data_IF_005114448863
#
_entry.id   IF_005114448863
#
_cell.length_a   1.000
_cell.length_b   1.000
_cell.length_c   1.000
_cell.angle_alpha   90.00
_cell.angle_beta   90.00
_cell.angle_gamma   90.00
#
_symmetry.space_group_name_H-M   'P 1'
#
loop_
_entity.id
_entity.type
_entity.pdbx_description
1 polymer ?
#
# COMPACT_ATOMS: atom_id res chain seq x y z
N UNK A 1 21.18 18.85 -6.44
CA UNK A 1 20.19 18.11 -5.36
C UNK A 1 21.84 16.93 -4.67
N UNK A 2 21.62 16.19 -3.65
CA UNK A 2 22.70 15.57 -3.01
C UNK A 2 21.96 14.21 -3.32
N UNK A 3 22.65 13.00 -3.85
CA UNK A 3 22.99 11.57 -3.87
C UNK A 3 21.70 11.11 -2.48
N UNK A 4 21.63 11.81 -1.68
CA UNK A 4 20.91 11.06 -0.49
C UNK A 4 19.19 11.54 -0.33
N UNK A 5 19.35 13.01 -1.05
CA UNK A 5 18.11 13.44 -1.48
C UNK A 5 17.34 13.07 -2.52
N UNK A 6 18.10 12.28 -3.73
CA UNK A 6 17.45 11.88 -4.57
C UNK A 6 17.15 10.57 -4.16
N UNK A 7 18.15 9.54 -3.28
CA UNK A 7 17.85 8.32 -2.68
C UNK A 7 16.75 8.56 -1.89
N UNK A 8 16.67 9.62 -0.72
CA UNK A 8 14.87 9.46 -0.16
C UNK A 8 13.93 9.76 -0.79
N UNK A 9 13.72 10.45 -1.82
CA UNK A 9 12.71 10.82 -3.13
C UNK A 9 12.55 10.00 -3.48
N UNK A 10 12.99 8.89 -3.97
CA UNK A 10 12.75 7.74 -4.33
C UNK A 10 12.14 6.37 -3.88
N UNK A 11 12.42 6.49 -2.72
CA UNK A 11 12.18 5.61 -1.53
C UNK A 11 11.33 5.63 -0.73
N UNK A 12 10.67 7.02 -0.70
CA UNK A 12 9.60 7.36 -0.02
C UNK A 12 8.47 8.11 -0.57
N UNK A 13 7.31 8.69 -0.44
CA UNK A 13 6.85 9.92 -0.61
C UNK A 13 6.55 11.27 -0.49
N UNK A 14 7.25 11.47 0.33
CA UNK A 14 8.26 12.68 0.02
C UNK A 14 9.15 12.60 1.32
N UNK A 15 10.38 13.70 1.17
CA UNK A 15 10.97 13.62 2.57
C UNK A 15 10.73 15.48 2.69
N UNK A 16 11.05 15.54 4.54
CA UNK A 16 11.52 16.68 4.65
C UNK A 16 13.04 17.32 4.80
N UNK A 17 13.42 18.58 4.86
CA UNK A 17 14.82 19.65 5.39
C UNK A 17 15.40 18.40 6.26
N UNK A 18 15.00 18.39 6.95
CA UNK A 18 15.33 17.93 8.37
C UNK A 18 15.32 16.17 8.20
N UNK A 19 15.03 15.50 7.78
CA UNK A 19 15.26 14.09 7.27
C UNK A 19 16.66 14.15 6.18
N UNK A 20 16.87 15.16 5.45
CA UNK A 20 17.73 14.99 4.06
C UNK A 20 19.12 15.89 5.00
N UNK A 21 18.61 16.55 5.88
CA UNK A 21 20.17 16.68 6.54
C UNK A 21 20.44 15.30 7.73
N UNK A 22 19.44 14.81 8.41
CA UNK A 22 19.61 13.71 9.14
C UNK A 22 20.40 12.45 8.38
N UNK A 23 20.28 12.52 7.54
CA UNK A 23 20.48 11.44 6.30
C UNK A 23 21.99 11.95 5.76
N UNK A 24 22.08 13.16 5.60
CA UNK A 24 23.55 13.71 5.21
C UNK A 24 24.36 13.70 5.90
N UNK A 25 24.22 13.74 7.07
CA UNK A 25 25.17 13.15 8.50
C UNK A 25 25.43 11.72 8.70
N UNK A 26 24.27 10.85 7.87
CA UNK A 26 24.73 9.53 8.73
C UNK A 26 25.39 8.81 7.17
N UNK A 27 25.89 10.07 6.46
CA UNK A 27 26.13 9.37 5.01
C UNK A 27 25.38 8.27 4.15
N UNK A 28 26.04 8.56 2.61
CA UNK A 28 24.90 7.51 1.91
C UNK A 28 24.94 6.44 2.02
N UNK A 29 25.62 5.25 2.33
CA UNK A 29 25.89 3.94 2.52
C UNK A 29 25.13 3.68 3.68
N UNK A 30 25.47 4.54 4.84
CA UNK A 30 24.81 3.84 5.76
C UNK A 30 23.07 4.16 5.90
N UNK A 31 22.79 5.43 4.70
CA UNK A 31 21.54 5.57 4.31
C UNK A 31 20.80 5.04 3.57
N UNK A 32 21.24 4.18 2.89
CA UNK A 32 21.53 3.03 1.60
C UNK A 32 20.61 1.59 2.63
N UNK A 33 22.14 1.64 3.85
CA UNK A 33 21.50 0.70 4.34
C UNK A 33 20.01 0.31 5.41
N UNK A 34 19.72 1.51 6.01
CA UNK A 34 18.82 1.88 6.69
C UNK A 34 17.98 1.83 5.87
N UNK A 35 17.66 2.35 4.50
CA UNK A 35 15.90 2.35 3.89
C UNK A 35 15.98 0.66 3.15
N UNK A 36 17.28 -0.24 2.89
CA UNK A 36 16.81 -1.63 2.76
C UNK A 36 16.96 -2.58 3.83
N UNK A 37 17.04 -2.36 5.13
CA UNK A 37 16.75 -3.05 6.40
C UNK A 37 16.14 -2.04 7.60
N UNK A 38 14.72 -1.72 7.27
CA UNK A 38 14.38 -0.48 8.21
C UNK A 38 14.33 -1.55 9.51
N UNK A 39 14.17 -1.35 10.72
CA UNK A 39 13.89 -2.33 11.76
C UNK A 39 12.18 -2.05 11.62
N UNK A 40 11.79 -2.44 13.41
CA UNK A 40 10.31 -1.97 13.27
C UNK A 40 10.01 -0.55 13.26
N UNK A 41 8.23 -0.87 12.30
CA UNK A 41 7.77 0.66 11.86
C UNK A 41 6.56 0.84 12.83
N UNK A 42 6.72 1.42 14.09
CA UNK A 42 5.61 2.13 14.72
C UNK A 42 4.72 2.61 13.75
N UNK A 43 4.88 3.02 13.06
CA UNK A 43 3.74 3.51 11.97
C UNK A 43 2.48 2.97 10.94
N UNK A 44 3.62 1.42 10.69
CA UNK A 44 2.87 0.83 10.06
C UNK A 44 2.67 -0.76 11.13
N UNK A 45 2.71 -0.80 12.36
CA UNK A 45 2.09 -1.26 13.53
C UNK A 45 0.78 -1.21 14.10
N UNK A 46 0.86 0.59 13.97
CA UNK A 46 -0.46 1.22 14.14
C UNK A 46 -1.41 1.11 12.98
N UNK A 47 -0.89 0.95 11.90
CA UNK A 47 -1.94 0.93 10.78
C UNK A 47 -2.00 -0.78 10.57
N UNK A 48 -2.90 -1.48 10.98
CA UNK A 48 -2.83 -2.56 10.84
C UNK A 48 -4.08 -3.01 9.08
N UNK A 49 -3.95 -4.15 9.01
CA UNK A 49 -5.10 -3.98 7.51
C UNK A 49 -6.59 -4.11 8.25
N UNK A 50 -7.41 -3.98 7.55
CA UNK A 50 -8.72 -3.31 8.05
C UNK A 50 -9.19 -4.97 8.22
N UNK A 51 -10.16 -5.14 8.58
CA UNK A 51 -11.25 -6.47 8.58
C UNK A 51 -12.20 -6.19 7.56
N UNK A 52 -12.23 -6.59 6.35
CA UNK A 52 -13.03 -7.06 5.13
C UNK A 52 -13.40 -7.86 4.96
N UNK A 53 -14.36 -8.48 5.51
CA UNK A 53 -15.15 -9.70 5.65
C UNK A 53 -15.53 -9.92 3.67
N UNK A 54 -15.52 -11.15 3.30
CA UNK A 54 -15.48 -12.07 1.95
C UNK A 54 -16.81 -11.35 1.34
N UNK A 55 -16.91 -11.07 0.18
CA UNK A 55 -17.64 -10.50 -0.48
C UNK A 55 -19.31 -11.88 -0.59
N UNK A 56 -20.41 -11.17 -0.71
CA UNK A 56 -21.08 -11.98 -1.00
C UNK A 56 -21.46 -13.43 -2.01
N UNK A 57 -21.06 -14.03 -2.16
CA UNK A 57 -21.17 -15.53 -3.26
C UNK A 57 -21.44 -14.99 -4.75
N UNK A 58 -22.50 -14.11 -4.92
CA UNK A 58 -23.36 -13.40 -5.99
C UNK A 58 -23.82 -12.13 -5.62
N UNK A 59 -23.32 -11.48 -6.82
CA UNK A 59 -24.28 -10.30 -6.97
C UNK A 59 -25.85 -10.44 -6.96
N UNK A 60 -26.62 -9.91 -6.37
CA UNK A 60 -28.06 -9.78 -6.16
C UNK A 60 -28.71 -9.80 -7.56
N UNK A 61 -30.16 -10.54 -7.60
CA UNK A 61 -30.64 -11.32 -9.15
C UNK A 61 -31.23 -9.79 -10.11
N UNK A 62 -30.55 -9.70 -11.36
CA UNK A 62 -31.24 -8.03 -11.82
C UNK A 62 -32.65 -7.25 -11.73
N UNK A 63 -33.47 -8.34 -10.80
CA UNK A 63 -35.11 -7.53 -10.92
C UNK A 63 -35.07 -7.12 -9.41
N UNK A 64 -33.85 -7.67 -8.37
CA UNK A 64 -34.02 -6.95 -6.83
C UNK A 64 -33.07 -5.32 -6.94
N UNK A 65 -34.28 -4.53 -7.40
CA UNK A 65 -33.38 -3.35 -7.42
C UNK A 65 -32.91 -2.96 -5.58
N UNK A 66 -33.83 -3.07 -4.68
CA UNK A 66 -32.93 -2.79 -3.34
C UNK A 66 -31.91 -3.62 -2.77
N UNK A 67 -31.78 -4.83 -3.43
CA UNK A 67 -30.91 -5.54 -2.89
C UNK A 67 -29.71 -5.10 -3.69
N UNK A 68 -29.75 -5.02 -5.22
CA UNK A 68 -28.79 -4.09 -5.79
C UNK A 68 -28.07 -3.11 -5.55
N UNK A 69 -28.97 -2.03 -4.70
CA UNK A 69 -28.42 -0.84 -4.19
C UNK A 69 -27.83 -1.14 -2.72
N UNK A 70 -28.56 -1.97 -1.53
CA UNK A 70 -27.71 -2.27 -0.89
C UNK A 70 -26.41 -2.55 -0.81
N UNK A 71 -26.41 -3.65 -2.30
CA UNK A 71 -25.13 -4.38 -2.06
C UNK A 71 -24.10 -2.70 -2.56
N UNK A 72 -24.51 -2.25 -3.62
CA UNK A 72 -23.25 -0.67 -4.31
C UNK A 72 -23.26 -0.25 -3.29
N UNK A 73 -23.87 -0.13 -2.06
CA UNK A 73 -23.80 1.02 -1.55
C UNK A 73 -22.66 -0.22 -0.18
N UNK A 74 -22.75 -1.10 0.26
CA UNK A 74 -22.01 -2.13 1.06
C UNK A 74 -20.50 -1.87 0.25
N UNK A 75 -20.46 -2.24 -1.33
CA UNK A 75 -19.26 -2.62 -1.85
C UNK A 75 -18.12 -0.84 -1.96
N UNK A 76 -18.79 0.27 -2.10
CA UNK A 76 -18.53 1.80 -1.97
C UNK A 76 -17.56 1.81 -0.36
N UNK A 77 -18.63 1.38 0.22
CA UNK A 77 -18.09 1.50 2.21
C UNK A 77 -16.72 0.73 2.31
N UNK A 78 -17.01 -0.40 2.05
CA UNK A 78 -15.42 -1.11 1.76
C UNK A 78 -14.36 -0.92 1.48
N UNK A 79 -14.48 -0.02 -0.33
CA UNK A 79 -13.60 0.35 -1.10
C UNK A 79 -13.21 1.50 0.01
N UNK A 80 -13.83 2.38 0.35
CA UNK A 80 -13.42 3.53 0.90
C UNK A 80 -12.70 3.15 1.89
N UNK A 81 -12.91 2.22 3.36
CA UNK A 81 -12.26 1.84 3.78
C UNK A 81 -10.69 1.28 3.71
N UNK A 82 -10.95 0.57 2.50
CA UNK A 82 -9.72 -0.04 1.93
C UNK A 82 -8.74 0.96 1.52
N UNK A 83 -8.99 2.08 0.50
CA UNK A 83 -8.38 3.27 -0.05
C UNK A 83 -7.61 3.75 1.51
N UNK A 84 -8.97 4.90 2.19
CA UNK A 84 -8.22 5.46 3.50
C UNK A 84 -7.29 4.68 4.27
N UNK A 85 -7.54 3.42 4.40
CA UNK A 85 -5.99 3.03 5.33
C UNK A 85 -5.14 2.52 4.62
N UNK A 86 -5.38 2.37 3.11
CA UNK A 86 -3.64 2.17 2.71
C UNK A 86 -2.88 3.75 2.70
N UNK A 87 -3.72 4.67 1.94
CA UNK A 87 -3.56 6.05 2.70
C UNK A 87 -2.66 6.65 3.80
N UNK A 88 -3.81 6.32 4.87
CA UNK A 88 -3.26 6.53 6.39
C UNK A 88 -2.26 5.96 6.57
N UNK A 89 -1.64 4.48 6.02
CA UNK A 89 -0.42 3.93 6.18
C UNK A 89 0.87 4.44 5.53
N UNK A 90 0.51 5.01 4.29
CA UNK A 90 1.66 5.64 3.67
C UNK A 90 2.35 6.71 4.21
N UNK A 91 1.37 7.35 5.28
CA UNK A 91 1.60 8.71 5.77
C UNK A 91 1.92 8.29 6.88
N UNK A 92 1.34 7.08 7.84
CA UNK A 92 2.24 7.20 8.91
C UNK A 92 3.80 6.45 9.21
N UNK A 93 4.13 5.48 7.84
CA UNK A 93 5.20 4.78 8.00
C UNK A 93 6.24 5.89 8.23
N UNK A 94 7.18 5.29 8.48
CA UNK A 94 8.45 5.79 8.76
C UNK A 94 9.65 5.43 8.28
N UNK A 95 9.13 4.22 7.60
CA UNK A 95 10.30 3.45 6.72
C UNK A 95 9.23 3.23 5.05
N UNK A 96 9.32 4.02 4.53
CA UNK A 96 8.14 4.19 2.66
C UNK A 96 8.42 3.09 2.06
N UNK A 97 9.60 2.52 2.57
CA UNK A 97 10.35 1.70 1.00
C UNK A 97 8.70 0.75 0.54
N UNK A 98 8.48 -0.14 1.37
CA UNK A 98 7.79 -1.48 1.49
C UNK A 98 6.43 -0.74 0.77
N UNK A 99 5.80 0.53 1.26
CA UNK A 99 4.72 0.79 0.66
C UNK A 99 5.13 1.59 -0.27
N UNK A 100 5.75 2.32 -1.00
CA UNK A 100 6.81 2.76 -2.15
C UNK A 100 6.43 1.78 -3.33
N UNK A 101 7.08 0.57 -2.48
CA UNK A 101 7.16 -0.49 -3.90
C UNK A 101 5.78 -1.05 -4.06
N UNK A 102 5.47 -1.29 -2.83
CA UNK A 102 3.61 -2.03 -3.14
C UNK A 102 3.14 -1.28 -3.68
N UNK A 103 3.06 0.32 -3.83
CA UNK A 103 2.15 0.98 -4.76
C UNK A 103 2.33 1.05 -6.06
N UNK A 104 3.78 1.16 -6.83
CA UNK A 104 4.98 0.68 -7.30
C UNK A 104 4.46 -0.27 -8.19
N UNK A 105 4.35 -1.12 -7.73
CA UNK A 105 3.66 -3.09 -8.17
C UNK A 105 2.16 -3.11 -8.63
N UNK A 106 1.52 -2.18 -7.74
CA UNK A 106 0.01 -2.34 -7.68
C UNK A 106 -0.49 -1.30 -9.02
N UNK A 107 0.49 -0.17 -9.32
CA UNK A 107 0.40 0.64 -10.62
C UNK A 107 0.94 -0.35 -11.76
N UNK A 108 2.22 -1.09 -11.58
CA UNK A 108 2.59 -2.38 -13.04
C UNK A 108 1.31 -2.58 -13.01
N UNK A 109 0.90 -3.57 -12.35
CA UNK A 109 -0.10 -4.18 -12.46
C UNK A 109 -1.18 -4.46 -13.38
N UNK A 110 -1.72 -2.89 -13.04
CA UNK A 110 -2.60 -1.72 -13.18
C UNK A 110 -4.66 -2.60 -12.81
N UNK A 111 -4.56 -3.32 -11.86
CA UNK A 111 -5.53 -3.93 -10.82
C UNK A 111 -6.53 -2.44 -10.70
N UNK A 112 -7.60 -2.33 -11.08
CA UNK A 112 -8.71 -1.42 -10.28
C UNK A 112 -9.57 -2.17 -9.72
N UNK A 113 -9.88 -1.66 -8.24
CA UNK A 113 -11.55 -2.14 -7.42
C UNK A 113 -12.65 -1.47 -8.01
N UNK A 114 -12.56 -0.79 -9.17
CA UNK A 114 -13.69 -0.64 -10.19
C UNK A 114 -14.17 -1.79 -10.82
N UNK A 115 -12.77 -2.38 -11.48
CA UNK A 115 -13.51 -3.71 -12.12
C UNK A 115 -13.21 -4.92 -11.63
N UNK A 116 -11.99 -4.92 -10.18
CA UNK A 116 -12.27 -6.36 -9.82
C UNK A 116 -13.30 -6.44 -9.06
N UNK A 117 -14.12 -5.22 -8.77
CA UNK A 117 -15.07 -5.38 -7.94
C UNK A 117 -15.34 -6.13 -6.44
N UNK A 118 -13.96 -6.57 -5.70
CA UNK A 118 -13.87 -6.97 -4.56
C UNK A 118 -12.29 -6.35 -3.85
N UNK A 119 -13.28 -5.63 -2.61
CA UNK A 119 -12.45 -5.10 -1.99
C UNK A 119 -11.28 -6.11 -1.11
N UNK A 120 -11.89 -7.09 -0.91
CA UNK A 120 -11.11 -8.20 0.04
C UNK A 120 -9.98 -8.92 -0.79
N UNK A 121 -10.59 -9.06 -1.99
CA UNK A 121 -9.39 -9.30 -3.30
C UNK A 121 -8.15 -8.31 -3.14
N UNK A 122 -8.27 -7.09 -3.30
CA UNK A 122 -8.06 -5.51 -3.71
C UNK A 122 -6.86 -5.77 -2.58
N UNK A 123 -7.41 -6.07 -1.26
CA UNK A 123 -6.44 -6.25 0.45
C UNK A 123 -5.89 -7.60 -0.14
N UNK A 124 -6.01 -8.38 0.01
CA UNK A 124 -5.03 -9.58 -0.45
C UNK A 124 -3.68 -9.40 -1.51
N UNK A 125 -4.03 -9.00 -2.05
CA UNK A 125 -3.39 -8.61 -3.84
C UNK A 125 -2.55 -7.31 -3.21
N UNK A 126 -2.99 -6.34 -2.27
CA UNK A 126 -1.88 -5.56 -1.52
C UNK A 126 -1.22 -5.76 -1.06
N UNK A 127 -1.28 -6.80 0.11
CA UNK A 127 -0.31 -7.91 1.05
C UNK A 127 0.12 -8.41 0.39
N UNK A 128 0.19 -8.79 -0.74
CA UNK A 128 1.11 -10.03 -1.47
C UNK A 128 2.46 -8.74 -1.97
N UNK A 129 2.11 -8.11 -2.82
CA UNK A 129 2.75 -6.76 -2.94
C UNK A 129 3.80 -6.67 -1.63
N UNK A 130 3.09 -6.19 -0.71
CA UNK A 130 3.85 -5.75 0.69
C UNK A 130 4.50 -6.53 0.92
N UNK A 131 4.41 -8.06 1.11
CA UNK A 131 5.36 -9.38 1.37
C UNK A 131 6.38 -10.04 0.21
N UNK A 132 5.99 -9.67 -0.84
CA UNK A 132 6.99 -10.05 -1.90
C UNK A 132 7.88 -9.08 -2.95
N UNK A 133 6.89 -7.85 -2.37
CA UNK A 133 7.40 -6.47 -3.74
C UNK A 133 8.95 -6.32 -3.60
N UNK A 134 9.14 -6.65 -2.52
CA UNK A 134 11.42 -6.24 -2.32
C UNK A 134 11.95 -7.69 -2.76
N UNK A 135 11.44 -8.67 -2.86
CA UNK A 135 12.02 -10.03 -3.41
C UNK A 135 12.23 -10.09 -4.40
N UNK A 136 12.27 -11.94 -5.05
CA UNK A 136 12.09 -12.22 -5.96
C UNK A 136 11.12 -11.82 -7.31
N UNK A 137 11.59 -11.04 -8.22
CA UNK A 137 10.42 -11.01 -9.22
C UNK A 137 9.58 -12.04 -9.74
N UNK A 138 9.77 -13.48 -9.65
CA UNK A 138 9.21 -14.72 -10.31
C UNK A 138 8.30 -14.90 -9.02
N UNK A 139 8.55 -15.17 -8.01
CA UNK A 139 7.94 -15.31 -6.76
C UNK A 139 6.92 -14.18 -6.43
N UNK A 140 6.71 -13.16 -6.74
CA UNK A 140 6.30 -11.49 -6.96
C UNK A 140 4.78 -12.11 -8.26
N UNK A 141 5.28 -12.68 -9.31
CA UNK A 141 4.46 -12.90 -10.75
C UNK A 141 3.76 -14.07 -10.64
N UNK A 142 3.78 -14.93 -10.00
CA UNK A 142 3.13 -16.60 -9.78
C UNK A 142 1.69 -15.91 -8.67
#
# INVERSE_FOLDING_TARGET
>A
MSDVSLLLRRTGFGTTGAEIETATRRGYEATVDAVLHPGTDPGATATPPPDLPGEPARSPAPDDKDARRAYARQLRSRSATLTLWWLDRMVRVRHPLVERLTFTWHGHWATSIQKVRSPAMMLRQNQTLRSLGRGDFRELAR
#
